data_IF_127870558594
#
_entry.id   IF_127870558594
#
_cell.length_a   1.000
_cell.length_b   1.000
_cell.length_c   1.000
_cell.angle_alpha   90.00
_cell.angle_beta   90.00
_cell.angle_gamma   90.00
#
_symmetry.space_group_name_H-M   'P 1'
#
loop_
_entity.id
_entity.type
_entity.pdbx_description
1 polymer ?
#
# COMPACT_ATOMS: atom_id res chain seq x y z
N UNK A 1 -12.09 1.37 -36.36
CA UNK A 1 -12.37 2.15 -35.51
C UNK A 1 -11.55 1.53 -34.41
N UNK A 2 -10.73 2.18 -33.95
CA UNK A 2 -9.91 2.38 -32.50
C UNK A 2 -11.44 1.95 -31.42
N UNK A 3 -11.08 0.89 -30.72
CA UNK A 3 -12.52 0.30 -30.05
C UNK A 3 -12.18 1.27 -28.67
N UNK A 4 -13.07 1.87 -28.00
CA UNK A 4 -12.96 2.82 -26.75
C UNK A 4 -13.89 2.19 -25.75
N UNK A 5 -13.47 1.70 -24.53
CA UNK A 5 -14.79 1.36 -23.31
C UNK A 5 -15.62 2.47 -23.55
N UNK A 6 -16.86 1.95 -22.90
CA UNK A 6 -17.83 2.74 -22.79
C UNK A 6 -18.31 3.35 -21.10
N UNK A 7 -18.77 4.23 -21.05
CA UNK A 7 -19.28 4.72 -19.53
C UNK A 7 -19.25 3.24 -18.30
N UNK A 8 -19.98 2.22 -19.05
CA UNK A 8 -20.08 1.66 -17.90
C UNK A 8 -18.71 0.40 -17.82
N UNK A 9 -18.63 0.03 -19.07
CA UNK A 9 -16.78 -0.63 -18.75
C UNK A 9 -15.98 0.30 -17.57
N UNK A 10 -16.28 1.74 -17.92
CA UNK A 10 -15.05 2.57 -17.46
C UNK A 10 -15.89 2.32 -15.88
N UNK A 11 -16.38 2.36 -15.17
CA UNK A 11 -17.04 2.33 -14.22
C UNK A 11 -17.45 0.74 -13.02
N UNK A 12 -17.18 -0.24 -14.59
CA UNK A 12 -16.58 -1.62 -13.99
C UNK A 12 -15.00 -1.50 -14.05
N UNK A 13 -14.15 -1.27 -14.97
CA UNK A 13 -12.65 -1.18 -14.40
C UNK A 13 -12.36 -0.44 -12.95
N UNK A 14 -12.73 0.99 -12.91
CA UNK A 14 -12.69 1.76 -11.97
C UNK A 14 -12.93 1.14 -10.42
N UNK A 15 -14.07 0.19 -10.85
CA UNK A 15 -14.77 -0.22 -9.77
C UNK A 15 -13.64 -1.29 -8.95
N UNK A 16 -13.34 -2.11 -10.03
CA UNK A 16 -12.33 -3.29 -9.74
C UNK A 16 -11.01 -2.88 -9.68
N UNK A 17 -10.52 -1.56 -9.46
CA UNK A 17 -9.50 -1.07 -9.21
C UNK A 17 -9.30 -0.39 -7.66
N UNK A 18 -10.36 0.05 -7.50
CA UNK A 18 -10.34 0.65 -6.29
C UNK A 18 -10.62 -0.37 -5.31
N UNK A 19 -11.73 -1.54 -5.46
CA UNK A 19 -11.52 -3.14 -4.62
C UNK A 19 -10.55 -3.82 -4.63
N UNK A 20 -9.56 -4.02 -5.53
CA UNK A 20 -8.29 -4.08 -5.23
C UNK A 20 -6.64 -3.49 -4.39
N UNK A 21 -7.33 -2.18 -4.39
CA UNK A 21 -6.17 -1.38 -3.71
C UNK A 21 -7.10 -0.83 -2.53
N UNK A 22 -8.40 -1.06 -2.18
CA UNK A 22 -9.12 -0.75 -0.83
C UNK A 22 -9.16 -2.35 -0.04
N UNK A 23 -8.10 -2.30 1.09
CA UNK A 23 -7.92 -3.39 1.83
C UNK A 23 -8.12 -2.58 3.49
N UNK A 24 -7.19 -3.49 4.30
CA UNK A 24 -7.41 -3.12 5.45
C UNK A 24 -6.22 -1.98 5.53
N UNK A 25 -5.52 -1.53 4.85
CA UNK A 25 -4.88 -0.29 5.67
C UNK A 25 -5.17 0.97 5.29
N UNK A 26 -5.96 0.59 4.29
CA UNK A 26 -6.90 2.13 3.68
C UNK A 26 -7.99 2.49 4.65
N UNK A 27 -8.66 1.63 5.64
CA UNK A 27 -9.13 2.04 6.77
C UNK A 27 -8.43 2.15 7.94
N UNK A 28 -6.98 1.60 8.44
CA UNK A 28 -6.53 2.32 9.56
C UNK A 28 -5.78 3.04 9.36
N UNK A 29 -4.93 3.56 8.93
CA UNK A 29 -3.76 4.42 8.86
C UNK A 29 -4.90 6.01 8.55
N UNK A 30 -5.66 6.08 7.47
CA UNK A 30 -5.93 7.05 7.73
C UNK A 30 -7.17 7.29 9.24
N UNK A 31 -7.77 6.55 9.64
CA UNK A 31 -8.36 6.74 10.95
C UNK A 31 -7.16 7.15 12.09
N UNK A 32 -6.09 6.27 12.30
CA UNK A 32 -4.91 6.57 13.27
C UNK A 32 -4.21 8.02 12.96
N UNK A 33 -3.86 8.45 11.55
CA UNK A 33 -3.62 9.32 11.25
C UNK A 33 -4.32 10.85 11.43
N UNK A 34 -5.69 10.51 11.43
CA UNK A 34 -6.66 11.93 12.25
C UNK A 34 -6.26 11.84 13.75
N UNK A 35 -6.67 10.82 14.73
CA UNK A 35 -5.97 11.04 16.21
C UNK A 35 -4.65 11.71 15.81
N UNK A 36 -3.71 11.10 15.20
CA UNK A 36 -2.32 11.23 15.98
C UNK A 36 -2.58 13.61 15.62
N UNK A 37 -2.78 12.95 14.09
CA UNK A 37 -2.14 15.05 13.54
C UNK A 37 -3.23 15.99 13.90
N UNK A 38 -4.58 15.74 15.13
CA UNK A 38 -5.47 16.63 15.52
C UNK A 38 -5.41 18.07 14.82
N UNK A 39 -4.92 19.29 14.96
CA UNK A 39 -5.62 20.44 14.51
C UNK A 39 -4.77 20.38 13.59
N UNK A 40 -3.48 19.53 13.47
CA UNK A 40 -2.47 19.74 12.13
C UNK A 40 -3.30 18.46 11.21
N UNK A 41 -4.24 18.34 10.89
CA UNK A 41 -4.95 16.80 10.07
C UNK A 41 -4.74 17.83 8.69
N UNK A 42 -5.02 18.56 8.21
CA UNK A 42 -4.88 18.86 6.32
C UNK A 42 -3.87 19.11 6.09
N UNK A 43 -2.67 19.34 6.59
CA UNK A 43 -1.31 18.87 6.23
C UNK A 43 -0.91 17.76 5.93
N UNK A 44 -1.23 16.83 7.01
CA UNK A 44 -1.26 14.92 7.22
C UNK A 44 -1.87 14.72 5.88
N UNK A 45 -3.44 15.12 6.10
CA UNK A 45 -3.96 15.13 4.67
C UNK A 45 -3.36 14.72 3.09
N UNK A 46 -2.75 16.05 3.24
CA UNK A 46 -2.08 16.64 1.88
C UNK A 46 -0.69 15.44 1.67
N UNK A 47 -0.52 15.11 2.98
CA UNK A 47 0.93 14.14 2.71
C UNK A 47 0.50 12.68 2.46
N UNK A 48 -0.95 12.05 3.54
CA UNK A 48 -1.16 10.67 3.16
C UNK A 48 -1.58 10.64 1.92
N UNK A 49 -2.49 11.75 0.94
CA UNK A 49 -3.35 11.31 -0.41
C UNK A 49 -2.02 11.36 -1.61
N UNK A 50 -1.06 12.47 -0.85
CA UNK A 50 0.68 12.05 -2.56
C UNK A 50 0.89 10.59 -2.88
N UNK A 51 0.96 9.82 -1.32
CA UNK A 51 1.79 8.53 -1.33
C UNK A 51 0.82 7.54 -1.27
N UNK A 52 -0.54 8.34 -0.60
CA UNK A 52 -1.50 6.29 -0.48
C UNK A 52 -2.53 6.68 -1.75
N UNK A 53 -2.81 7.96 -2.32
CA UNK A 53 -3.69 7.90 -3.36
C UNK A 53 -3.01 8.42 -4.99
N UNK A 54 -1.70 9.32 -4.62
CA UNK A 54 -1.65 9.35 -6.19
C UNK A 54 -0.09 9.01 -6.96
N UNK A 55 0.71 8.25 -5.95
CA UNK A 55 1.61 7.14 -6.24
C UNK A 55 0.91 5.63 -7.15
N UNK A 56 -0.22 5.18 -5.82
CA UNK A 56 -1.00 4.47 -6.70
C UNK A 56 -1.45 4.44 -7.91
N UNK A 57 -1.80 5.30 -8.32
CA UNK A 57 -2.67 5.92 -9.44
C UNK A 57 -1.35 6.20 -10.79
N UNK A 58 0.12 6.31 -10.07
CA UNK A 58 1.20 6.56 -11.63
C UNK A 58 1.59 5.28 -11.38
N UNK A 59 1.77 4.71 -10.37
CA UNK A 59 2.12 3.18 -10.36
C UNK A 59 1.51 2.38 -11.77
N UNK A 60 0.27 2.45 -11.75
CA UNK A 60 -0.78 1.68 -12.68
C UNK A 60 -0.34 2.60 -13.73
N UNK A 61 -0.50 4.06 -13.88
CA UNK A 61 -0.22 4.42 -15.09
C UNK A 61 1.57 4.15 -15.81
N UNK A 62 2.22 3.71 -14.92
CA UNK A 62 3.28 3.43 -15.52
C UNK A 62 3.71 2.59 -16.17
N UNK A 63 2.90 0.87 -15.58
CA UNK A 63 2.81 0.32 -16.53
C UNK A 63 2.15 -0.11 -17.68
N UNK A 64 1.58 0.98 -18.08
CA UNK A 64 0.31 1.15 -19.19
C UNK A 64 1.08 2.26 -20.25
N UNK A 65 1.90 3.16 -19.52
CA UNK A 65 2.51 3.83 -20.69
C UNK A 65 4.51 3.15 -20.75
N UNK A 66 4.61 2.57 -19.94
CA UNK A 66 5.84 2.11 -20.41
C UNK A 66 5.85 0.99 -21.25
N UNK A 67 4.30 0.46 -21.89
CA UNK A 67 3.96 -1.16 -21.90
C UNK A 67 4.66 -2.08 -21.73
N UNK A 68 5.11 -2.21 -20.63
CA UNK A 68 5.39 -3.45 -19.18
C UNK A 68 4.90 -4.43 -18.84
N UNK A 69 5.00 -6.06 -19.12
CA UNK A 69 3.92 -6.98 -18.80
C UNK A 69 4.18 -7.29 -17.09
N UNK A 70 3.84 -6.18 -16.75
CA UNK A 70 4.38 -6.16 -15.01
C UNK A 70 5.51 -5.64 -14.49
N UNK A 71 5.31 -6.04 -13.35
CA UNK A 71 6.61 -5.71 -12.39
C UNK A 71 8.28 -5.50 -12.63
N UNK A 72 8.14 -7.30 -13.11
CA UNK A 72 9.60 -7.96 -13.31
C UNK A 72 10.05 -7.54 -15.04
N UNK A 73 8.76 -7.04 -16.05
CA UNK A 73 9.48 -6.80 -17.16
C UNK A 73 9.73 -5.18 -16.67
N UNK A 74 8.97 -4.27 -16.03
CA UNK A 74 9.68 -3.06 -15.90
C UNK A 74 10.65 -2.59 -15.46
N UNK A 75 11.35 -3.73 -14.03
CA UNK A 75 12.39 -3.17 -13.74
C UNK A 75 13.41 -3.84 -14.14
N UNK A 76 13.44 -5.06 -15.41
CA UNK A 76 14.45 -5.66 -16.26
C UNK A 76 15.33 -4.59 -17.00
N UNK A 77 14.56 -3.45 -17.09
CA UNK A 77 14.86 -1.77 -17.76
C UNK A 77 16.18 -1.75 -17.20
N UNK A 78 16.60 -1.90 -15.65
CA UNK A 78 17.82 -1.74 -14.79
C UNK A 78 19.10 -2.79 -15.32
N UNK A 79 18.15 -4.11 -14.38
CA UNK A 79 18.89 -5.52 -15.21
C UNK A 79 18.26 -6.17 -14.83
N UNK A 80 18.41 -7.67 -15.07
CA UNK A 80 18.14 -8.78 -14.86
C UNK A 80 17.80 -9.27 -12.95
N UNK A 81 19.37 -9.33 -12.58
CA UNK A 81 19.28 -9.69 -11.33
C UNK A 81 18.76 -8.39 -10.35
N UNK A 82 18.49 -7.26 -10.26
CA UNK A 82 17.53 -6.47 -9.82
C UNK A 82 15.84 -6.49 -10.05
N UNK A 83 15.64 -6.65 -11.26
CA UNK A 83 14.10 -7.24 -11.48
C UNK A 83 13.89 -8.45 -10.66
N UNK A 84 14.77 -9.68 -10.35
CA UNK A 84 14.31 -10.68 -9.97
C UNK A 84 14.63 -10.15 -8.29
N UNK A 85 15.47 -9.34 -7.47
CA UNK A 85 15.24 -8.94 -6.47
C UNK A 85 14.17 -8.11 -5.73
N UNK A 86 13.83 -7.07 -6.72
CA UNK A 86 13.40 -6.17 -6.69
C UNK A 86 11.41 -6.85 -6.75
N UNK A 87 11.37 -7.51 -7.42
CA UNK A 87 9.93 -8.43 -8.12
C UNK A 87 9.68 -9.19 -6.45
N UNK A 88 10.93 -9.99 -6.04
CA UNK A 88 10.97 -10.86 -4.89
C UNK A 88 10.49 -9.71 -3.98
N UNK A 89 11.34 -8.95 -3.58
CA UNK A 89 11.24 -8.18 -2.55
C UNK A 89 9.59 -7.37 -1.98
N UNK A 90 9.46 -7.04 -3.40
CA UNK A 90 7.82 -6.49 -3.46
C UNK A 90 7.04 -7.31 -3.38
N UNK A 91 6.96 -8.26 -3.41
CA UNK A 91 5.56 -9.70 -3.57
C UNK A 91 5.88 -10.17 -2.68
N UNK A 92 7.08 -10.59 -1.44
CA UNK A 92 7.39 -10.27 -0.39
C UNK A 92 6.30 -9.57 0.65
N UNK A 93 6.81 -8.63 0.43
CA UNK A 93 5.89 -7.17 1.62
C UNK A 93 5.09 -7.51 1.63
N UNK A 94 3.98 -7.67 0.06
CA UNK A 94 2.96 -6.95 0.39
C UNK A 94 1.73 -7.91 0.15
N UNK A 95 3.07 -9.71 0.09
CA UNK A 95 2.27 -10.75 0.75
C UNK A 95 2.61 -11.48 1.67
N UNK A 96 2.99 -12.33 2.09
CA UNK A 96 3.07 -13.08 3.27
C UNK A 96 3.88 -12.86 4.40
N UNK A 97 4.54 -11.64 4.31
CA UNK A 97 5.25 -11.51 5.17
C UNK A 97 4.25 -10.09 6.06
N UNK A 98 3.68 -9.04 5.74
CA UNK A 98 2.94 -7.89 6.01
C UNK A 98 1.03 -8.17 5.55
N UNK A 99 1.20 -7.34 3.78
CA UNK A 99 0.29 -7.20 4.42
C UNK A 99 -1.25 -8.46 4.25
N UNK A 100 -0.73 -9.79 3.41
CA UNK A 100 -1.53 -10.82 4.49
C UNK A 100 -1.61 -10.74 5.30
N UNK A 101 -0.66 -11.30 6.38
CA UNK A 101 -0.61 -11.07 7.97
C UNK A 101 -1.75 -10.09 8.51
N UNK A 102 -1.85 -8.73 8.04
CA UNK A 102 -2.28 -7.64 7.73
C UNK A 102 -3.79 -7.72 8.05
N UNK A 103 -4.09 -8.25 7.13
CA UNK A 103 -5.56 -8.61 6.92
C UNK A 103 -6.35 -9.43 8.04
N UNK A 104 -5.72 -10.57 8.58
CA UNK A 104 -6.10 -11.42 9.88
C UNK A 104 -6.63 -10.61 10.72
N UNK A 105 -4.90 -9.98 11.14
CA UNK A 105 -5.08 -9.22 12.36
C UNK A 105 -5.65 -7.92 12.63
N UNK A 106 -5.94 -7.24 11.53
CA UNK A 106 -7.16 -6.08 11.45
C UNK A 106 -8.55 -7.01 11.92
N UNK A 107 -8.65 -7.74 10.81
CA UNK A 107 -9.81 -8.69 10.86
C UNK A 107 -10.15 -8.71 12.80
N UNK A 108 -9.27 -9.43 13.35
CA UNK A 108 -9.36 -9.78 14.41
C UNK A 108 -9.15 -8.68 15.10
N UNK A 109 -8.51 -7.59 15.49
CA UNK A 109 -8.52 -6.39 16.20
C UNK A 109 -9.58 -5.74 16.20
N UNK A 110 -10.30 -5.42 14.86
CA UNK A 110 -11.37 -4.46 14.75
C UNK A 110 -12.71 -5.52 15.25
N UNK A 111 -12.77 -7.01 15.16
CA UNK A 111 -14.19 -7.69 15.49
C UNK A 111 -13.68 -8.56 16.86
N UNK A 112 -13.39 -9.49 16.93
CA UNK A 112 -13.12 -10.19 18.19
C UNK A 112 -12.59 -9.52 19.52
N UNK A 113 -11.41 -9.13 19.18
CA UNK A 113 -10.92 -8.51 20.14
C UNK A 113 -10.92 -7.72 21.18
N UNK A 114 -12.12 -6.76 20.57
CA UNK A 114 -12.97 -6.09 21.32
C UNK A 114 -13.41 -6.28 22.38
N UNK A 115 -14.37 -7.85 22.09
CA UNK A 115 -15.11 -8.42 22.87
C UNK A 115 -14.49 -9.50 23.92
N UNK A 116 -13.01 -8.99 23.64
CA UNK A 116 -12.53 -10.35 24.66
C UNK A 116 -12.23 -9.68 25.73
N UNK A 117 -11.79 -9.96 27.10
CA UNK A 117 -11.25 -9.76 28.53
C UNK A 117 -10.24 -9.41 28.06
N UNK A 118 -10.03 -8.03 28.94
CA UNK A 118 -8.44 -7.50 28.09
C UNK A 118 -7.40 -7.44 29.32
N UNK A 119 -7.71 -7.97 30.28
CA UNK A 119 -6.50 -8.92 31.36
C UNK A 119 -6.48 -10.19 30.92
N UNK A 120 -6.47 -10.19 29.97
CA UNK A 120 -5.96 -11.75 29.65
C UNK A 120 -4.96 -11.61 28.26
N UNK A 121 -4.27 -12.94 28.01
CA UNK A 121 -3.42 -12.95 26.59
C UNK A 121 -4.05 -13.25 25.88
N UNK A 122 -4.48 -12.48 24.41
CA UNK A 122 -5.70 -12.86 23.38
C UNK A 122 -4.56 -14.03 22.97
N UNK A 123 -3.53 -14.01 22.93
CA UNK A 123 -2.73 -14.86 21.57
C UNK A 123 -3.32 -16.03 21.09
N UNK A 124 -3.98 -16.70 22.11
CA UNK A 124 -4.72 -17.91 21.79
C UNK A 124 -5.95 -17.71 20.79
N UNK A 125 -6.64 -17.02 21.27
CA UNK A 125 -7.69 -16.41 20.61
C UNK A 125 -6.94 -15.26 19.17
N UNK A 126 -6.36 -15.01 18.97
CA UNK A 126 -5.41 -14.61 17.67
C UNK A 126 -5.14 -15.79 17.30
N UNK A 127 -4.29 -16.58 17.83
CA UNK A 127 -3.97 -18.12 16.63
C UNK A 127 -5.07 -19.28 16.28
N UNK A 128 -6.58 -19.05 16.63
CA UNK A 128 -7.66 -19.86 16.78
C UNK A 128 -8.20 -19.01 15.32
N UNK A 129 -8.18 -17.43 15.23
CA UNK A 129 -9.10 -16.85 14.44
C UNK A 129 -7.84 -17.34 13.25
N UNK A 130 -6.72 -16.55 13.75
CA UNK A 130 -6.07 -16.76 12.48
C UNK A 130 -5.90 -18.42 11.67
N UNK A 131 -5.57 -19.05 12.20
CA UNK A 131 -6.04 -20.69 11.36
C UNK A 131 -7.34 -20.66 10.54
N UNK A 132 -8.56 -20.24 11.04
CA UNK A 132 -9.83 -20.24 10.83
C UNK A 132 -9.68 -19.23 9.59
N UNK A 133 -8.82 -18.01 9.36
CA UNK A 133 -8.91 -16.86 8.55
C UNK A 133 -7.95 -17.47 7.37
N UNK A 134 -7.05 -17.86 7.81
CA UNK A 134 -6.00 -18.86 6.36
C UNK A 134 -6.66 -20.27 5.57
N UNK A 135 -7.51 -20.54 6.61
CA UNK A 135 -7.50 -22.00 6.74
C UNK A 135 -8.80 -21.14 5.32
N UNK A 136 -9.72 -20.70 5.45
CA UNK A 136 -10.69 -20.01 4.96
C UNK A 136 -10.18 -19.00 3.27
N UNK A 137 -8.99 -18.76 3.45
CA UNK A 137 -8.30 -17.70 2.05
C UNK A 137 -7.84 -18.79 1.41
N UNK A 138 -6.93 -20.14 2.01
CA UNK A 138 -6.64 -20.74 1.21
C UNK A 138 -7.27 -21.51 0.17
N UNK A 139 -8.13 -22.01 0.95
CA UNK A 139 -9.75 -22.65 0.13
C UNK A 139 -10.32 -22.13 -1.01
N UNK A 140 -10.55 -20.78 -0.87
CA UNK A 140 -10.53 -19.62 -2.00
C UNK A 140 -9.66 -19.50 -2.96
N UNK A 141 -8.49 -19.16 -2.61
CA UNK A 141 -7.02 -19.09 -3.44
C UNK A 141 -7.02 -20.12 -4.15
N UNK A 142 -7.19 -21.12 -3.72
CA UNK A 142 -7.17 -23.01 -4.92
C UNK A 142 -8.19 -22.82 -5.61
N UNK A 143 -9.38 -22.07 -4.78
CA UNK A 143 -10.30 -22.37 -6.16
C UNK A 143 -10.95 -20.92 -6.75
N UNK A 144 -10.40 -20.00 -7.71
CA UNK A 144 -10.03 -18.93 -8.12
C UNK A 144 -11.27 -18.23 -8.68
N UNK A 145 -12.62 -19.00 -9.05
CA UNK A 145 -13.29 -18.91 -10.55
C UNK A 145 -14.54 -17.92 -9.98
N UNK A 146 -14.77 -18.29 -8.88
CA UNK A 146 -16.20 -17.46 -8.58
C UNK A 146 -16.21 -16.86 -7.24
N UNK A 147 -15.97 -16.74 -6.07
CA UNK A 147 -15.37 -15.87 -4.68
C UNK A 147 -15.08 -14.32 -5.07
N UNK A 148 -13.62 -13.91 -5.75
CA UNK A 148 -13.87 -12.81 -6.87
C UNK A 148 -15.04 -12.22 -7.29
N UNK A 149 -16.13 -12.95 -7.61
CA UNK A 149 -16.68 -12.14 -8.52
C UNK A 149 -18.28 -11.65 -7.10
N UNK A 150 -17.98 -12.60 -6.31
CA UNK A 150 -19.28 -12.55 -5.59
C UNK A 150 -18.98 -11.61 -4.42
N UNK A 151 -17.62 -11.81 -4.08
CA UNK A 151 -17.46 -10.98 -2.76
C UNK A 151 -17.08 -9.45 -3.10
N UNK A 152 -16.86 -9.27 -4.44
CA UNK A 152 -16.55 -7.86 -5.51
C UNK A 152 -17.81 -7.02 -5.56
N UNK A 153 -19.46 -8.10 -6.26
CA UNK A 153 -20.02 -7.70 -6.40
C UNK A 153 -21.36 -7.45 -5.09
N UNK A 154 -21.04 -7.91 -4.34
CA UNK A 154 -22.14 -7.95 -2.97
C UNK A 154 -21.04 -7.02 -1.86
N UNK A 155 -20.21 -7.59 -1.51
CA UNK A 155 -19.07 -7.58 0.08
C UNK A 155 -18.88 -5.58 -0.33
N UNK A 156 -18.71 -5.91 -1.12
CA UNK A 156 -17.91 -4.42 -1.13
C UNK A 156 -18.94 -3.43 -1.21
N UNK A 157 -20.21 -3.04 -1.86
CA UNK A 157 -21.28 -2.43 -2.00
C UNK A 157 -21.54 -2.13 -0.42
N UNK A 158 -22.03 -2.65 0.23
CA UNK A 158 -22.13 -3.23 1.58
C UNK A 158 -21.35 -2.68 2.94
N UNK A 159 -20.06 -3.10 2.50
CA UNK A 159 -18.72 -2.45 3.51
C UNK A 159 -19.08 -0.54 3.01
N UNK A 160 -18.80 -0.20 1.86
CA UNK A 160 -19.10 0.84 1.49
C UNK A 160 -19.94 1.61 1.99
N UNK A 161 -21.28 1.01 1.77
CA UNK A 161 -22.25 1.71 2.61
C UNK A 161 -22.25 1.77 3.97
N UNK A 162 -22.08 0.54 4.78
CA UNK A 162 -21.87 0.83 6.36
C UNK A 162 -20.46 1.90 6.99
N UNK A 163 -19.30 2.00 5.81
CA UNK A 163 -18.37 3.19 6.12
C UNK A 163 -19.15 4.22 6.04
N UNK A 164 -19.98 4.16 4.88
CA UNK A 164 -20.44 5.75 4.83
C UNK A 164 -21.24 6.28 6.21
N UNK A 165 -22.16 4.70 6.28
CA UNK A 165 -22.83 5.32 7.57
C UNK A 165 -22.40 5.21 8.75
N UNK A 166 -21.33 5.04 9.06
CA UNK A 166 -19.88 4.86 9.90
C UNK A 166 -19.72 6.30 10.46
N UNK A 167 -19.09 6.80 8.81
CA UNK A 167 -18.46 8.36 8.69
C UNK A 167 -19.14 9.42 8.85
N UNK A 168 -20.47 9.27 8.09
CA UNK A 168 -21.26 10.56 7.94
C UNK A 168 -21.78 10.66 9.27
N UNK A 169 -22.24 9.78 10.36
CA UNK A 169 -22.69 9.85 12.04
C UNK A 169 -21.55 10.61 12.61
N UNK A 170 -20.56 9.90 12.27
CA UNK A 170 -19.32 10.55 13.04
C UNK A 170 -19.00 11.98 12.70
N UNK A 171 -19.65 12.30 10.91
CA UNK A 171 -19.28 13.55 10.80
C UNK A 171 -20.00 14.57 11.27
N UNK A 172 -21.11 13.90 11.04
CA UNK A 172 -22.81 14.94 11.90
C UNK A 172 -22.75 15.34 13.29
N UNK A 173 -22.15 14.43 14.09
CA UNK A 173 -22.14 14.36 15.58
C UNK A 173 -20.43 14.83 16.07
N UNK A 174 -19.60 15.39 15.71
CA UNK A 174 -18.55 15.50 15.88
C UNK A 174 -18.68 15.98 17.91
N UNK A 175 -17.39 14.79 18.37
CA UNK A 175 -17.21 14.95 19.61
C UNK A 175 -15.98 15.98 19.93
N UNK A 176 -15.43 16.41 19.35
CA UNK A 176 -14.01 17.47 19.17
C UNK A 176 -14.50 18.39 18.09
N UNK A 177 -14.07 19.80 17.99
CA UNK A 177 -13.91 20.59 16.47
C UNK A 177 -12.45 20.11 16.77
N UNK A 178 -11.85 20.45 15.19
CA UNK A 178 -10.28 20.32 14.79
C UNK A 178 -9.26 20.86 15.61
N UNK A 179 -9.30 21.99 15.73
CA UNK A 179 -8.67 23.01 16.15
C UNK A 179 -8.71 22.82 17.87
N UNK A 180 -9.23 21.99 18.87
CA UNK A 180 -9.51 21.85 19.63
C UNK A 180 -8.50 20.61 20.35
N UNK A 181 -8.06 19.73 18.67
CA UNK A 181 -7.40 18.29 18.95
C UNK A 181 -6.12 19.00 19.44
N UNK A 182 -5.34 18.31 19.91
CA UNK A 182 -3.87 18.32 20.35
C UNK A 182 -2.79 17.50 19.18
N UNK A 183 -2.14 18.16 18.21
CA UNK A 183 -1.03 16.83 17.46
C UNK A 183 -0.29 16.23 18.30
N UNK A 184 0.22 14.76 17.95
CA UNK A 184 1.07 13.88 18.70
C UNK A 184 2.09 13.57 17.76
N UNK A 185 2.83 13.34 18.69
CA UNK A 185 4.35 12.69 18.19
C UNK A 185 4.64 13.59 16.83
N UNK A 186 5.55 13.49 15.70
CA UNK A 186 5.59 14.26 14.54
C UNK A 186 4.77 14.94 13.80
N UNK A 187 3.20 14.93 14.20
CA UNK A 187 2.52 15.61 13.62
C UNK A 187 2.22 17.13 14.28
N UNK A 188 2.92 16.88 15.68
CA UNK A 188 2.80 18.68 15.79
C UNK A 188 3.96 19.14 15.04
N UNK A 189 5.51 18.91 14.64
CA UNK A 189 5.89 19.96 13.84
C UNK A 189 6.20 19.66 12.43
N UNK A 190 5.87 18.15 12.03
CA UNK A 190 6.13 18.21 10.20
C UNK A 190 5.02 17.28 9.96
N UNK A 191 3.44 17.54 10.28
CA UNK A 191 2.17 17.02 10.00
C UNK A 191 2.57 16.12 8.09
N UNK A 192 3.08 17.08 7.49
CA UNK A 192 3.16 17.35 5.98
C UNK A 192 3.79 15.59 6.10
N UNK A 193 4.77 15.49 6.30
CA UNK A 193 5.81 14.58 6.04
C UNK A 193 5.70 13.51 6.45
N UNK A 194 5.01 13.79 7.90
CA UNK A 194 4.61 12.93 8.78
C UNK A 194 3.24 11.45 7.74
N UNK A 195 2.47 12.48 7.54
CA UNK A 195 1.14 12.05 6.64
C UNK A 195 1.77 11.37 4.98
N UNK A 196 2.91 12.22 4.47
CA UNK A 196 3.61 11.67 3.75
C UNK A 196 3.98 9.86 4.16
N UNK A 197 4.65 9.88 4.75
CA UNK A 197 5.57 8.73 5.23
C UNK A 197 4.28 7.71 5.84
N UNK A 198 2.89 8.29 6.43
CA UNK A 198 2.13 7.43 6.80
C UNK A 198 1.33 6.36 5.62
N UNK A 199 1.64 7.22 4.58
CA UNK A 199 1.05 6.72 2.97
C UNK A 199 1.89 5.49 2.55
N UNK A 200 2.75 5.21 3.31
CA UNK A 200 3.28 4.29 2.97
C UNK A 200 2.90 2.83 3.64
N UNK A 201 2.34 3.07 4.45
CA UNK A 201 1.75 1.81 5.51
C UNK A 201 0.82 1.31 4.86
N UNK A 202 -0.28 2.22 3.71
CA UNK A 202 -1.20 1.69 3.03
C UNK A 202 -0.82 0.53 2.05
N UNK A 203 0.71 0.56 1.71
CA UNK A 203 1.06 -0.41 0.55
C UNK A 203 0.93 -0.40 -0.71
N UNK A 204 -0.43 0.84 -0.95
CA UNK A 204 -0.79 0.79 -2.59
C UNK A 204 0.14 1.16 -3.58
N UNK A 205 1.01 2.08 -3.39
CA UNK A 205 2.21 2.13 -4.50
C UNK A 205 2.48 1.30 -5.14
N UNK A 206 2.98 -0.05 -3.80
CA UNK A 206 4.05 -1.39 -3.91
C UNK A 206 2.59 -1.99 -4.93
N UNK A 207 1.39 -2.55 -4.59
CA UNK A 207 0.68 -2.95 -5.01
C UNK A 207 0.40 -2.76 -6.16
N UNK A 208 0.08 -1.08 -6.60
CA UNK A 208 0.17 -0.49 -8.10
C UNK A 208 0.65 -1.05 -9.19
N UNK A 209 2.15 -1.93 -8.66
CA UNK A 209 3.36 -2.17 -9.54
C UNK A 209 2.82 -3.75 -9.72
N UNK A 210 2.25 -4.13 -8.87
CA UNK A 210 1.90 -5.52 -8.15
C UNK A 210 1.35 -6.01 -9.81
N UNK A 211 -0.23 -4.81 -9.35
CA UNK A 211 -2.21 -5.58 -9.76
C UNK A 211 -1.81 -4.58 -11.16
N UNK A 212 -1.59 -3.93 -11.30
CA UNK A 212 -1.62 -3.04 -12.54
C UNK A 212 -1.44 -4.01 -13.94
N UNK A 213 -0.92 -4.95 -13.58
CA UNK A 213 -0.83 -6.06 -14.85
C UNK A 213 -2.22 -6.23 -15.18
N UNK A 214 -3.36 -6.58 -13.97
CA UNK A 214 -4.16 -7.23 -14.49
C UNK A 214 -4.81 -5.77 -14.42
N UNK A 215 -5.07 -5.07 -14.45
CA UNK A 215 -6.10 -3.93 -15.27
C UNK A 215 -5.86 -3.79 -16.37
N UNK A 216 -4.61 -3.70 -16.55
CA UNK A 216 -4.30 -3.26 -18.10
C UNK A 216 -5.07 -4.28 -18.79
N UNK A 217 -4.74 -6.38 -18.71
CA UNK A 217 -4.87 -7.16 -19.53
C UNK A 217 -6.65 -6.97 -19.05
N UNK A 218 -7.49 -6.64 -18.36
CA UNK A 218 -8.96 -6.88 -18.45
C UNK A 218 -9.54 -5.87 -19.59
N UNK A 219 -8.65 -4.89 -19.67
CA UNK A 219 -8.98 -3.49 -20.28
C UNK A 219 -8.71 -4.06 -21.90
N UNK A 220 -7.52 -4.69 -22.13
CA UNK A 220 -7.64 -5.92 -23.37
C UNK A 220 -8.50 -6.81 -23.70
N UNK A 221 -9.15 -7.35 -22.19
CA UNK A 221 -9.90 -8.80 -22.74
C UNK A 221 -11.32 -8.17 -22.76
N UNK A 222 -11.34 -6.47 -22.59
CA UNK A 222 -13.05 -5.80 -22.61
C UNK A 222 -12.73 -5.44 -24.62
N UNK A 223 -11.74 -6.04 -25.43
CA UNK A 223 -11.32 -5.63 -26.66
C UNK A 223 -10.93 -4.17 -26.79
N UNK A 224 -9.90 -3.73 -26.06
CA UNK A 224 -9.40 -2.46 -26.02
C UNK A 224 -7.78 -2.95 -26.95
N UNK A 225 -7.32 -3.27 -27.68
CA UNK A 225 -5.93 -3.87 -27.88
C UNK A 225 -4.83 -2.61 -28.33
N UNK A 226 -5.07 -1.42 -28.73
CA UNK A 226 -4.49 -0.55 -29.40
C UNK A 226 -3.50 0.19 -27.81
N UNK A 227 -1.99 -0.10 -28.00
CA UNK A 227 -1.13 0.21 -26.19
C UNK A 227 -1.75 1.44 -25.74
N UNK A 228 -2.19 2.39 -27.11
CA UNK A 228 -2.09 3.69 -26.44
C UNK A 228 -3.47 4.35 -25.55
N UNK A 229 -4.46 3.12 -26.21
CA UNK A 229 -5.94 3.52 -26.27
C UNK A 229 -5.51 2.70 -24.58
N UNK A 230 -5.09 1.23 -24.13
CA UNK A 230 -5.00 0.82 -22.81
C UNK A 230 -4.61 1.98 -22.10
N UNK A 231 -3.58 2.26 -22.17
CA UNK A 231 -2.70 3.00 -21.58
C UNK A 231 -3.81 4.61 -21.04
N UNK A 232 -4.32 5.11 -21.98
CA UNK A 232 -5.50 5.96 -21.57
C UNK A 232 -6.71 5.70 -20.56
N UNK A 233 -6.77 4.37 -21.06
CA UNK A 233 -8.50 3.96 -20.31
C UNK A 233 -7.63 3.46 -19.10
N UNK A 234 -6.65 2.92 -18.78
CA UNK A 234 -6.12 2.29 -17.39
C UNK A 234 -5.68 3.86 -16.47
N UNK A 235 -5.36 5.03 -17.20
CA UNK A 235 -5.09 6.35 -16.75
C UNK A 235 -6.57 6.73 -15.98
N UNK A 236 -7.80 6.97 -17.03
CA UNK A 236 -8.90 7.23 -17.08
C UNK A 236 -9.62 6.57 -15.20
N UNK A 237 -9.68 5.24 -15.24
CA UNK A 237 -10.12 4.35 -15.01
C UNK A 237 -9.36 4.56 -13.40
N UNK A 238 -8.05 4.94 -13.12
CA UNK A 238 -7.38 5.01 -11.95
C UNK A 238 -7.60 6.34 -11.27
N UNK A 239 -7.63 7.45 -12.12
CA UNK A 239 -8.42 8.63 -11.40
C UNK A 239 -9.99 8.15 -10.65
N UNK A 240 -10.62 8.13 -11.45
CA UNK A 240 -11.98 7.80 -10.66
C UNK A 240 -11.52 6.55 -9.41
N UNK A 241 -11.09 5.73 -9.47
CA UNK A 241 -10.46 4.82 -8.56
C UNK A 241 -10.37 5.60 -7.51
N UNK A 242 -8.83 6.51 -7.63
CA UNK A 242 -7.98 7.60 -6.71
C UNK A 242 -8.87 8.80 -6.03
N UNK A 243 -10.11 9.28 -6.89
CA UNK A 243 -11.21 10.57 -6.06
C UNK A 243 -11.90 9.73 -5.06
N UNK A 244 -11.95 8.47 -5.61
CA UNK A 244 -13.01 8.21 -4.30
C UNK A 244 -12.25 7.67 -3.35
N UNK A 245 -11.22 7.07 -3.34
CA UNK A 245 -10.09 6.72 -2.63
C UNK A 245 -10.22 8.46 -1.33
N UNK A 246 -9.52 8.83 -2.36
CA UNK A 246 -9.08 10.37 -1.04
C UNK A 246 -10.38 10.62 -0.63
N UNK A 247 -11.67 10.75 -1.41
CA UNK A 247 -12.62 10.87 -0.57
C UNK A 247 -13.29 10.28 0.81
N UNK A 248 -12.81 8.88 0.84
CA UNK A 248 -12.57 8.27 1.65
C UNK A 248 -12.06 8.47 2.75
N UNK A 249 -10.45 8.55 2.45
CA UNK A 249 -9.41 9.19 3.64
C UNK A 249 -9.67 10.16 4.03
N UNK A 250 -10.16 11.44 3.41
CA UNK A 250 -10.07 12.20 4.10
C UNK A 250 -11.18 12.41 5.11
N UNK A 251 -12.35 11.75 4.79
CA UNK A 251 -13.56 11.58 5.33
C UNK A 251 -13.46 10.56 6.78
N UNK A 252 -12.49 9.83 6.73
CA UNK A 252 -12.17 8.73 7.44
C UNK A 252 -11.15 9.21 8.66
N UNK A 253 -9.97 9.94 8.12
CA UNK A 253 -9.41 10.86 8.77
C UNK A 253 -9.82 11.47 9.47
N UNK A 254 -11.13 12.77 9.11
CA UNK A 254 -11.59 13.68 10.23
C UNK A 254 -12.31 12.96 10.77
N UNK A 255 -13.05 11.87 10.90
CA UNK A 255 -13.63 11.49 11.78
C UNK A 255 -12.62 10.81 13.39
N UNK A 256 -11.81 10.20 12.94
CA UNK A 256 -10.22 9.98 13.70
C UNK A 256 -10.10 11.02 14.53
N UNK A 257 -9.44 12.12 13.76
CA UNK A 257 -9.79 13.31 14.87
C UNK A 257 -10.88 13.63 15.40
N UNK A 258 -11.92 13.68 14.93
CA UNK A 258 -12.69 13.77 15.89
C UNK A 258 -13.28 13.86 16.65
N UNK A 259 -12.94 12.02 17.16
CA UNK A 259 -12.87 11.14 17.87
C UNK A 259 -11.95 11.67 19.33
N UNK A 260 -11.23 12.18 18.93
CA UNK A 260 -10.43 12.20 20.44
C UNK A 260 -11.24 13.40 21.34
N UNK A 261 -12.44 13.93 21.22
CA UNK A 261 -13.14 14.56 21.97
C UNK A 261 -13.65 13.63 22.92
N UNK A 262 -13.59 12.25 22.91
CA UNK A 262 -14.54 11.30 23.70
C UNK A 262 -13.06 10.43 23.83
N UNK A 263 -12.31 9.67 22.94
CA UNK A 263 -10.98 8.65 22.42
C UNK A 263 -10.12 9.39 22.95
N UNK A 264 -9.13 8.39 23.39
CA UNK A 264 -8.04 8.63 23.64
C UNK A 264 -7.08 8.10 22.31
N UNK A 265 -5.92 8.46 22.26
CA UNK A 265 -5.24 8.17 20.60
C UNK A 265 -4.86 6.72 20.93
N UNK A 266 -5.57 5.95 20.08
CA UNK A 266 -5.17 4.12 19.73
C UNK A 266 -3.86 3.75 19.69
N UNK A 267 -3.32 2.70 19.92
CA UNK A 267 -1.89 2.54 19.77
C UNK A 267 -2.31 2.19 18.40
N UNK A 268 -2.94 1.62 17.58
CA UNK A 268 -3.07 1.68 15.92
C UNK A 268 -4.49 1.56 15.81
N UNK A 269 -4.33 2.24 14.19
CA UNK A 269 -5.98 2.57 13.42
C UNK A 269 -7.11 1.32 13.37
N UNK A 270 -6.70 0.04 14.08
CA UNK A 270 -7.46 -1.23 13.86
C UNK A 270 -8.66 -1.08 15.00
N UNK A 271 -8.12 -0.28 16.52
CA UNK A 271 -8.33 -0.43 17.74
C UNK A 271 -9.11 1.30 17.26
N UNK A 272 -8.62 2.07 16.88
CA UNK A 272 -9.35 3.56 16.83
C UNK A 272 -10.77 3.38 15.84
N UNK A 273 -10.37 2.80 14.76
CA UNK A 273 -11.70 2.41 14.31
C UNK A 273 -13.02 1.89 14.80
N UNK A 274 -12.49 0.16 15.22
CA UNK A 274 -13.56 -0.77 16.51
C UNK A 274 -14.19 0.89 17.28
N UNK A 275 -12.93 1.09 18.21
CA UNK A 275 -13.77 2.34 19.12
C UNK A 275 -14.76 3.26 18.56
N UNK A 276 -14.37 4.10 17.81
CA UNK A 276 -15.42 4.91 16.81
C UNK A 276 -16.73 4.19 16.51
N UNK A 277 -16.17 3.05 15.86
CA UNK A 277 -18.04 2.78 15.45
C UNK A 277 -18.76 2.38 16.68
N UNK A 278 -17.94 1.28 17.73
CA UNK A 278 -18.72 1.39 19.26
C UNK A 278 -19.25 2.44 19.79
N UNK A 279 -18.73 3.50 20.10
CA UNK A 279 -19.12 4.94 20.40
C UNK A 279 -20.36 5.55 19.73
N UNK A 280 -20.28 5.56 18.26
CA UNK A 280 -21.24 6.04 17.75
C UNK A 280 -22.53 4.67 17.21
N UNK A 281 -22.44 4.16 17.05
CA UNK A 281 -23.08 3.28 16.10
C UNK A 281 -23.62 1.70 17.85
N UNK A 282 -23.00 1.84 18.64
CA UNK A 282 -23.01 0.84 19.73
C UNK A 282 -22.44 -0.62 19.19
N UNK A 283 -22.72 -1.56 20.16
CA UNK A 283 -22.16 -2.83 19.79
C UNK A 283 -22.97 -3.66 18.69
N UNK A 284 -24.15 -2.84 17.93
CA UNK A 284 -24.57 -3.46 16.69
C UNK A 284 -23.50 -2.69 15.45
N UNK A 285 -23.25 -1.71 15.62
CA UNK A 285 -22.13 -1.14 14.62
C UNK A 285 -20.87 -2.00 14.75
N UNK A 286 -20.46 -1.88 16.05
CA UNK A 286 -19.11 -2.70 16.24
C UNK A 286 -19.29 -4.20 15.22
N UNK A 287 -20.05 -4.89 15.46
CA UNK A 287 -20.51 -6.10 14.76
C UNK A 287 -20.64 -5.74 13.60
N UNK A 288 -21.66 -4.82 13.21
CA UNK A 288 -21.64 -5.11 11.27
C UNK A 288 -19.85 -4.48 10.89
N UNK A 289 -19.12 -3.75 11.58
CA UNK A 289 -18.08 -3.16 11.22
C UNK A 289 -16.83 -4.58 11.26
N UNK A 290 -16.98 -5.03 12.56
CA UNK A 290 -16.01 -6.45 12.51
C UNK A 290 -16.35 -7.33 11.75
N UNK A 291 -17.13 -7.97 11.03
CA UNK A 291 -18.12 -8.32 9.65
C UNK A 291 -17.70 -8.32 8.46
N UNK A 292 -18.01 -7.10 7.86
CA UNK A 292 -17.66 -6.16 6.96
C UNK A 292 -16.32 -6.09 6.50
N UNK A 293 -15.64 -5.76 7.43
CA UNK A 293 -13.89 -5.79 7.67
C UNK A 293 -13.64 -6.85 7.48
N UNK A 294 -13.45 -8.16 7.92
CA UNK A 294 -13.53 -9.12 7.95
C UNK A 294 -13.66 -9.81 6.38
N UNK A 295 -14.63 -10.03 6.45
CA UNK A 295 -15.11 -10.21 4.59
C UNK A 295 -13.92 -9.40 3.65
N UNK A 296 -14.38 -7.81 3.80
CA UNK A 296 -13.23 -6.99 3.04
C UNK A 296 -11.45 -7.97 2.86
N UNK A 297 -10.95 -7.92 3.89
CA UNK A 297 -9.28 -8.47 4.30
C UNK A 297 -9.69 -9.78 3.73
N UNK A 298 -10.53 -10.66 3.52
CA UNK A 298 -10.15 -12.11 3.59
C UNK A 298 -10.71 -12.07 1.66
N UNK A 299 -10.81 -10.90 1.19
CA UNK A 299 -11.34 -10.86 -0.02
C UNK A 299 -9.34 -10.75 -0.37
N UNK A 300 -9.13 -9.63 0.19
CA UNK A 300 -7.99 -8.87 -0.04
C UNK A 300 -6.53 -9.93 0.07
N UNK A 301 -6.76 -10.89 1.02
CA UNK A 301 -5.87 -12.17 0.94
C UNK A 301 -5.85 -12.87 0.11
N UNK A 302 -6.78 -13.55 -0.19
CA UNK A 302 -7.18 -14.61 -1.17
C UNK A 302 -6.51 -13.67 -2.68
N UNK A 303 -6.74 -12.88 -3.01
CA UNK A 303 -6.13 -11.70 -3.99
C UNK A 303 -4.81 -11.85 -4.07
N UNK A 304 -3.83 -11.26 -3.01
CA UNK A 304 -2.67 -11.37 -2.66
C UNK A 304 -2.18 -12.62 -2.58
N UNK A 305 -2.73 -13.73 -1.97
CA UNK A 305 -2.08 -14.92 -2.00
C UNK A 305 -2.14 -15.77 -3.32
N UNK A 306 -3.18 -15.18 -4.40
CA UNK A 306 -3.14 -15.63 -5.54
C UNK A 306 -2.13 -14.96 -6.59
N UNK A 307 -1.76 -13.59 -6.64
CA UNK A 307 -1.38 -12.83 -6.94
C UNK A 307 0.17 -13.07 -6.74
N UNK A 308 0.52 -13.05 -5.76
CA UNK A 308 2.21 -13.92 -5.13
C UNK A 308 2.34 -15.12 -5.74
N UNK A 309 1.75 -16.14 -5.30
CA UNK A 309 1.24 -17.73 -6.00
C UNK A 309 1.26 -18.11 -7.60
N UNK A 310 0.79 -16.69 -8.32
CA UNK A 310 1.13 -16.60 -10.20
C UNK A 310 2.42 -16.24 -10.42
N UNK A 311 2.27 -15.12 -9.29
CA UNK A 311 4.45 -14.23 -9.99
C UNK A 311 5.45 -15.20 -9.43
N UNK A 312 5.17 -15.82 -8.60
CA UNK A 312 6.46 -16.74 -7.98
C UNK A 312 6.47 -18.07 -9.09
N UNK A 313 5.15 -18.47 -9.65
CA UNK A 313 5.47 -19.33 -10.38
C UNK A 313 5.37 -19.39 -11.77
N UNK A 314 5.50 -18.32 -11.69
CA UNK A 314 6.17 -17.89 -13.67
C UNK A 314 7.86 -17.29 -13.42
N UNK A 315 7.69 -16.84 -12.23
CA UNK A 315 9.58 -16.60 -12.07
C UNK A 315 10.13 -17.19 -11.45
N UNK A 316 9.58 -18.47 -11.24
CA UNK A 316 10.29 -19.81 -10.95
C UNK A 316 9.70 -20.94 -11.58
N UNK A 317 9.67 -21.51 -12.71
CA UNK A 317 9.12 -22.09 -14.02
C UNK A 317 9.81 -23.60 -13.48
N UNK A 318 10.81 -23.99 -13.11
CA UNK A 318 11.22 -25.24 -12.30
C UNK A 318 10.99 -25.28 -11.18
N UNK A 319 10.27 -24.46 -9.89
CA UNK A 319 10.17 -24.33 -8.41
C UNK A 319 8.60 -24.80 -8.38
N UNK A 320 8.27 -24.72 -7.22
CA UNK A 320 7.02 -25.16 -6.68
C UNK A 320 5.82 -24.69 -7.79
N UNK A 321 4.78 -25.69 -7.97
CA UNK A 321 3.73 -25.17 -8.99
C UNK A 321 2.69 -24.06 -8.23
N UNK A 322 2.04 -23.60 -8.87
CA UNK A 322 1.06 -22.56 -7.87
C UNK A 322 0.11 -23.33 -6.68
N UNK A 323 -0.17 -23.99 -6.63
CA UNK A 323 -1.20 -24.48 -5.35
C UNK A 323 0.13 -24.96 -4.41
N UNK A 324 1.49 -25.06 -4.71
CA UNK A 324 2.45 -25.44 -3.39
C UNK A 324 2.92 -23.87 -2.86
N UNK A 325 2.87 -23.09 -3.74
CA UNK A 325 3.04 -21.24 -3.51
C UNK A 325 2.21 -20.81 -2.64
N UNK A 326 0.84 -20.83 -2.98
CA UNK A 326 -0.34 -20.58 -2.11
C UNK A 326 -0.63 -21.13 -0.82
N UNK A 327 -0.08 -22.22 -0.67
CA UNK A 327 0.26 -23.21 0.61
C UNK A 327 1.06 -22.28 1.46
N UNK A 328 2.18 -22.30 1.15
CA UNK A 328 3.93 -21.62 1.51
C UNK A 328 3.62 -19.87 2.05
N UNK A 329 2.63 -19.67 1.09
CA UNK A 329 2.60 -17.99 1.17
C UNK A 329 1.14 -17.91 2.37
N UNK A 330 0.30 -18.69 2.56
CA UNK A 330 -0.84 -18.96 3.02
C UNK A 330 -0.24 -19.32 5.19
N UNK A 331 0.74 -20.18 4.78
CA UNK A 331 1.39 -20.76 6.25
C UNK A 331 2.49 -19.47 6.90
N UNK A 332 3.16 -19.11 5.48
CA UNK A 332 3.86 -18.25 6.08
C UNK A 332 2.87 -16.63 6.85
N UNK A 333 2.48 -16.40 6.23
CA UNK A 333 1.27 -15.21 6.55
C UNK A 333 0.75 -15.67 8.19
N UNK A 334 0.23 -16.83 8.36
CA UNK A 334 -0.22 -17.60 9.47
C UNK A 334 0.65 -17.47 10.53
N UNK A 335 2.11 -17.61 10.44
CA UNK A 335 3.22 -17.34 11.53
C UNK A 335 3.09 -15.21 11.84
N UNK A 336 3.08 -15.15 10.56
CA UNK A 336 3.41 -13.45 10.69
C UNK A 336 2.28 -12.90 11.38
N UNK A 337 1.05 -13.19 11.50
CA UNK A 337 -0.39 -12.95 12.16
C UNK A 337 -0.49 -13.04 13.34
N UNK A 338 -0.19 -14.12 14.05
CA UNK A 338 0.35 -14.21 15.45
C UNK A 338 1.29 -13.26 16.06
N UNK A 339 2.08 -12.23 15.05
CA UNK A 339 2.88 -11.36 15.99
C UNK A 339 1.99 -10.31 16.39
N UNK A 340 0.83 -10.09 15.87
CA UNK A 340 -0.43 -8.72 16.23
C UNK A 340 -0.10 -7.81 15.41
N UNK A 341 -1.23 -7.13 14.92
CA UNK A 341 -1.38 -6.02 13.96
C UNK A 341 -0.35 -4.73 14.34
N UNK A 342 0.12 -3.96 15.76
CA UNK A 342 0.97 -3.25 15.98
C UNK A 342 2.38 -3.81 15.74
N UNK A 343 2.74 -4.80 15.75
CA UNK A 343 3.94 -6.01 15.47
C UNK A 343 4.18 -5.37 14.47
N UNK A 344 3.05 -6.12 13.29
CA UNK A 344 3.29 -6.22 12.01
C UNK A 344 3.51 -5.04 11.58
N UNK A 345 2.76 -3.72 12.16
CA UNK A 345 2.85 -2.45 11.32
C UNK A 345 4.78 -1.57 11.57
N UNK A 346 4.98 -1.75 12.77
CA UNK A 346 6.64 -1.87 13.08
C UNK A 346 7.54 -2.34 12.43
N UNK A 347 7.48 -3.67 12.15
CA UNK A 347 8.27 -4.56 11.31
C UNK A 347 8.14 -4.07 9.84
N UNK A 348 6.97 -3.82 9.37
CA UNK A 348 6.75 -3.71 7.98
C UNK A 348 7.77 -2.31 7.45
N UNK A 349 7.69 -1.38 8.43
CA UNK A 349 7.98 0.07 7.95
C UNK A 349 10.22 0.27 7.67
N UNK A 350 10.80 -0.27 8.72
CA UNK A 350 12.03 -0.15 7.53
C UNK A 350 12.19 -1.10 6.38
N UNK A 351 10.95 -2.05 5.75
CA UNK A 351 11.21 -2.53 4.84
C UNK A 351 10.33 -1.81 3.60
N UNK A 352 9.21 -0.92 4.13
CA UNK A 352 8.32 -0.10 3.67
C UNK A 352 9.65 1.38 2.84
N UNK A 353 10.29 2.11 3.83
CA UNK A 353 11.57 3.01 3.79
C UNK A 353 12.38 2.57 2.61
N UNK A 354 12.57 0.85 2.54
CA UNK A 354 13.46 0.79 1.84
C UNK A 354 12.96 0.51 -0.03
N UNK A 355 11.88 -0.14 0.35
CA UNK A 355 11.54 -0.54 -1.41
C UNK A 355 10.29 0.74 -2.03
N UNK A 356 9.79 1.74 -0.85
CA UNK A 356 9.28 2.78 -1.55
C UNK A 356 9.92 3.92 -2.55
N UNK A 357 11.15 4.17 -2.02
CA UNK A 357 12.17 5.08 -2.85
C UNK A 357 12.63 4.64 -3.80
N UNK A 358 12.71 3.35 -4.36
CA UNK A 358 13.11 2.46 -5.55
C UNK A 358 11.41 1.82 -6.68
N UNK A 359 10.51 2.06 -5.73
CA UNK A 359 9.36 2.47 -6.30
C UNK A 359 8.94 3.68 -7.10
N UNK A 360 9.20 4.42 -6.26
CA UNK A 360 9.09 6.18 -6.85
C UNK A 360 10.08 6.54 -7.95
N UNK A 361 11.33 6.15 -7.62
CA UNK A 361 12.27 5.93 -8.87
C UNK A 361 11.90 5.31 -9.72
N UNK A 362 11.33 3.65 -10.13
CA UNK A 362 11.47 3.44 -10.82
C UNK A 362 9.65 3.87 -11.55
N UNK A 363 8.64 4.27 -10.91
CA UNK A 363 7.76 4.54 -11.48
C UNK A 363 7.65 6.06 -12.09
N UNK A 364 8.76 6.68 -11.51
CA UNK A 364 9.50 8.07 -12.42
C UNK A 364 9.77 8.04 -13.79
N UNK A 365 10.80 7.06 -13.73
CA UNK A 365 11.54 6.66 -15.00
C UNK A 365 10.58 6.03 -15.95
N UNK A 366 9.91 5.32 -15.36
CA UNK A 366 8.41 4.36 -16.48
C UNK A 366 7.73 5.47 -17.65
N UNK A 367 7.18 6.78 -16.85
CA UNK A 367 6.27 7.93 -16.76
C UNK A 367 7.33 8.76 -18.15
N UNK A 368 8.46 8.98 -17.57
CA UNK A 368 9.63 9.82 -18.05
C UNK A 368 9.97 9.05 -18.93
N UNK A 369 10.61 7.85 -19.30
CA UNK A 369 11.10 7.08 -20.35
C UNK A 369 11.22 7.52 -21.83
N UNK A 370 9.94 7.80 -22.56
CA UNK A 370 9.86 8.58 -23.17
C UNK A 370 10.92 9.38 -24.05
N UNK A 371 11.09 10.44 -22.57
CA UNK A 371 12.39 11.69 -22.88
C UNK A 371 13.91 11.13 -23.58
N UNK A 372 14.26 10.05 -23.06
CA UNK A 372 15.15 9.17 -23.22
C UNK A 372 15.42 7.86 -23.64
N UNK A 373 14.31 7.62 -24.36
CA UNK A 373 13.98 6.50 -25.12
C UNK A 373 13.99 5.52 -24.53
N UNK A 374 13.49 5.03 -23.43
CA UNK A 374 14.05 3.95 -22.09
C UNK A 374 15.42 3.28 -21.63
N UNK A 375 16.40 4.31 -22.10
CA UNK A 375 17.58 3.85 -22.01
C UNK A 375 18.06 3.14 -20.41
N UNK A 376 18.62 2.39 -20.70
CA UNK A 376 19.27 1.40 -19.53
C UNK A 376 19.54 2.46 -18.94
N UNK A 377 21.51 2.81 -19.19
CA UNK A 377 22.46 3.79 -18.41
C UNK A 377 20.92 5.10 -17.33
N UNK A 378 20.00 5.35 -18.23
CA UNK A 378 19.31 6.28 -17.13
C UNK A 378 18.60 5.46 -16.05
N UNK A 379 18.17 4.13 -16.44
CA UNK A 379 17.68 3.25 -15.14
C UNK A 379 18.44 2.99 -14.17
N UNK A 380 19.52 2.41 -14.82
CA UNK A 380 20.67 2.03 -13.83
C UNK A 380 21.45 3.01 -13.06
N UNK A 381 21.43 4.25 -13.29
CA UNK A 381 22.53 5.70 -12.19
C UNK A 381 21.09 5.55 -11.55
N UNK A 382 20.19 5.99 -11.86
CA UNK A 382 18.96 6.58 -10.88
C UNK A 382 18.91 5.50 -9.74
N UNK A 383 18.38 4.28 -10.01
CA UNK A 383 18.13 3.59 -9.31
C UNK A 383 19.53 2.81 -8.22
N UNK A 384 20.92 2.76 -9.23
CA UNK A 384 21.91 2.87 -8.21
C UNK A 384 21.95 3.58 -7.27
N UNK A 385 22.15 5.04 -7.28
CA UNK A 385 21.95 6.03 -6.41
C UNK A 385 20.32 6.07 -5.25
N UNK A 386 19.29 5.68 -5.92
CA UNK A 386 17.88 5.47 -5.25
C UNK A 386 18.80 4.51 -3.93
N UNK A 387 18.72 3.09 -4.76
CA UNK A 387 19.22 2.20 -3.60
C UNK A 387 20.03 2.16 -2.69
N UNK A 388 21.62 2.92 -2.53
CA UNK A 388 22.21 3.70 -1.53
C UNK A 388 21.75 4.33 -0.82
N UNK A 389 20.53 5.23 -0.88
CA UNK A 389 19.98 5.95 -0.27
C UNK A 389 18.82 4.94 0.71
N UNK A 390 18.19 4.17 -0.03
CA UNK A 390 16.91 3.73 0.35
C UNK A 390 17.76 1.97 1.61
N UNK A 391 18.86 2.03 1.24
CA UNK A 391 19.69 1.18 2.50
C UNK A 391 19.67 2.05 3.81
N UNK A 392 19.83 3.13 3.67
CA UNK A 392 20.29 4.22 4.56
C UNK A 392 18.78 4.48 5.48
N UNK A 393 17.68 4.56 4.45
CA UNK A 393 16.31 4.68 5.03
C UNK A 393 15.56 3.62 5.83
N UNK A 394 15.99 2.08 5.10
CA UNK A 394 15.77 1.01 6.23
C UNK A 394 16.51 1.00 7.22
N UNK A 395 17.74 1.72 7.03
CA UNK A 395 18.68 1.09 9.01
C UNK A 395 18.24 2.28 9.29
N UNK A 396 17.55 3.45 8.81
CA UNK A 396 17.45 3.95 10.41
C UNK A 396 16.17 3.89 11.20
N UNK A 397 15.32 3.45 9.99
CA UNK A 397 13.74 3.01 10.64
C UNK A 397 13.81 1.43 11.47
N UNK A 398 14.77 1.02 11.47
CA UNK A 398 15.10 -0.55 12.31
C UNK A 398 14.91 -0.11 13.55
N UNK A 399 14.00 -0.95 14.23
CA UNK A 399 13.53 -1.31 15.74
C UNK A 399 15.00 -1.19 16.48
N UNK A 400 14.59 -0.01 17.69
CA UNK A 400 16.02 0.42 18.31
C UNK A 400 17.28 -0.82 18.70
N UNK A 401 16.75 -1.77 19.10
CA UNK A 401 17.23 -2.47 19.64
C UNK A 401 18.28 -3.32 18.40
N UNK A 402 18.02 -3.33 17.39
CA UNK A 402 18.81 -3.90 16.28
C UNK A 402 19.42 -2.18 15.94
N UNK A 403 19.09 -1.40 15.82
CA UNK A 403 19.47 -0.11 15.35
C UNK A 403 20.56 0.42 16.25
N UNK A 404 20.78 0.29 17.13
CA UNK A 404 21.43 0.28 18.41
C UNK A 404 22.63 -0.40 18.24
N UNK A 405 22.45 -2.08 17.94
CA UNK A 405 23.48 -3.49 17.69
C UNK A 405 24.41 -2.71 16.49
N UNK A 406 23.77 -2.39 15.15
CA UNK A 406 24.74 -1.71 14.53
C UNK A 406 24.91 -0.29 14.16
N UNK A 407 25.29 0.20 15.45
CA UNK A 407 26.31 1.57 15.44
C UNK A 407 25.13 2.65 14.58
N UNK A 408 23.27 2.59 14.95
CA UNK A 408 22.61 3.30 14.04
C UNK A 408 22.89 4.32 14.14
N UNK A 409 23.10 5.23 15.95
CA UNK A 409 23.57 6.58 15.81
C UNK A 409 24.76 7.17 15.23
N UNK A 410 25.35 6.09 14.71
CA UNK A 410 26.59 6.94 14.16
C UNK A 410 25.77 6.92 12.46
N UNK A 411 25.39 6.32 12.46
CA UNK A 411 24.75 5.63 10.30
C UNK A 411 23.82 7.10 10.64
N UNK A 412 23.15 7.56 11.44
CA UNK A 412 21.79 8.26 11.87
C UNK A 412 22.95 9.98 11.71
N UNK A 413 23.73 10.29 12.27
CA UNK A 413 24.86 11.57 12.68
C UNK A 413 25.37 11.76 10.97
N UNK A 414 25.95 10.45 10.86
CA UNK A 414 26.37 10.78 9.02
C UNK A 414 25.09 11.07 7.84
N UNK A 415 24.30 10.47 8.21
CA UNK A 415 23.12 11.05 6.99
C UNK A 415 22.30 12.24 7.24
N UNK A 416 22.14 12.58 8.73
CA UNK A 416 21.89 13.89 8.99
C UNK A 416 22.86 15.20 8.21
N UNK A 417 24.19 15.13 8.44
CA UNK A 417 25.21 15.56 7.51
C UNK A 417 25.36 15.89 6.56
N UNK A 418 25.00 14.56 5.50
CA UNK A 418 25.47 14.56 4.09
C UNK A 418 23.94 14.50 3.33
N UNK A 419 22.87 13.85 3.89
CA UNK A 419 21.88 14.10 3.26
C UNK A 419 20.39 14.66 3.27
N UNK A 420 20.21 15.46 2.15
CA UNK A 420 19.27 16.70 2.46
C UNK A 420 18.09 15.67 3.12
N UNK A 421 17.43 16.65 3.52
CA UNK A 421 15.67 15.73 4.34
C UNK A 421 15.64 14.81 4.57
N UNK A 422 17.54 14.13 5.23
CA UNK A 422 17.21 12.66 6.20
C UNK A 422 15.85 12.34 7.06
N UNK A 423 15.81 13.86 7.91
CA UNK A 423 15.68 14.06 9.66
C UNK A 423 14.40 14.12 9.07
N UNK A 424 13.69 14.14 7.52
CA UNK A 424 12.29 13.95 6.83
C UNK A 424 11.71 12.65 6.52
N UNK A 425 12.51 11.77 6.85
CA UNK A 425 12.81 10.39 6.04
C UNK A 425 12.54 10.58 4.54
N UNK A 426 13.30 11.18 3.64
CA UNK A 426 13.56 11.68 2.45
C UNK A 426 14.86 11.75 2.06
N UNK A 427 15.81 11.41 2.20
CA UNK A 427 16.73 11.17 2.13
C UNK A 427 17.36 10.53 0.92
N UNK A 428 16.74 9.77 0.42
CA UNK A 428 16.55 9.04 -1.08
C UNK A 428 16.45 10.24 -1.96
N UNK A 429 15.78 11.44 -1.88
CA UNK A 429 15.60 12.16 -3.45
C UNK A 429 16.72 12.77 -3.46
N UNK A 430 17.34 13.66 -3.15
CA UNK A 430 18.71 14.13 -4.17
C UNK A 430 19.65 12.94 -4.38
N UNK A 431 20.10 11.99 -3.65
CA UNK A 431 21.07 10.69 -4.53
C UNK A 431 19.70 10.22 -6.03
N UNK A 432 18.79 10.47 -5.63
CA UNK A 432 18.17 10.01 -6.68
C UNK A 432 18.15 11.01 -8.19
N UNK A 433 17.63 12.26 -7.95
CA UNK A 433 17.77 12.73 -8.84
C UNK A 433 19.47 13.04 -9.25
N UNK A 434 20.60 12.96 -8.01
CA UNK A 434 21.99 13.03 -8.79
C UNK A 434 22.13 11.68 -10.19
N UNK A 435 21.67 10.68 -9.74
CA UNK A 435 22.05 9.43 -10.56
C UNK A 435 20.71 9.90 -11.70
N UNK A 436 19.31 10.41 -11.83
CA UNK A 436 19.27 10.41 -12.98
C UNK A 436 20.05 11.89 -14.07
N UNK A 437 19.98 12.78 -13.18
CA UNK A 437 21.16 14.05 -13.82
C UNK A 437 22.36 13.15 -14.73
N UNK A 438 23.20 11.71 -14.07
CA UNK A 438 24.28 11.20 -14.29
C UNK A 438 24.14 11.18 -15.74
N UNK A 439 22.96 9.74 -15.34
CA UNK A 439 22.32 8.88 -16.36
C UNK A 439 22.07 9.46 -17.46
N UNK A 440 21.20 10.76 -17.40
CA UNK A 440 20.65 11.87 -18.76
C UNK A 440 21.92 12.11 -19.28
N UNK A 441 22.80 12.84 -18.89
CA UNK A 441 23.93 13.02 -19.04
C UNK A 441 25.28 12.26 -20.16
N UNK A 442 25.01 11.08 -19.15
CA UNK A 442 25.75 9.91 -20.31
C UNK A 442 24.52 9.67 -21.36
N UNK A 443 23.48 9.25 -21.42
CA UNK A 443 22.67 8.86 -22.50
C UNK A 443 23.01 10.40 -23.53
N UNK A 444 22.86 11.48 -23.40
CA UNK A 444 22.97 12.47 -24.49
C UNK A 444 24.14 12.30 -25.10
N UNK A 445 25.37 12.43 -24.54
CA UNK A 445 26.49 12.35 -25.23
C UNK A 445 26.82 11.08 -25.86
N UNK A 446 26.36 10.20 -24.88
CA UNK A 446 26.38 8.84 -26.59
C UNK A 446 25.69 9.05 -27.35
N UNK A 447 23.90 9.74 -27.33
CA UNK A 447 23.62 10.13 -28.56
C UNK A 447 23.99 11.09 -29.79
N UNK A 448 24.91 11.80 -29.31
CA UNK A 448 25.69 13.19 -29.80
C UNK A 448 26.75 12.24 -30.66
N UNK A 449 27.35 11.17 -29.89
CA UNK A 449 29.12 10.46 -30.77
C UNK A 449 27.80 9.97 -31.86
N UNK A 450 26.72 9.32 -31.78
CA UNK A 450 26.83 8.11 -32.28
C UNK A 450 25.69 8.97 -33.67
N UNK A 451 25.75 10.61 -33.68
CA UNK A 451 25.35 11.09 -34.67
C UNK A 451 26.49 12.29 -35.43
N UNK A 452 27.70 12.25 -34.88
CA UNK A 452 28.75 13.08 -35.10
C UNK A 452 29.28 11.77 -35.88
#
# INVERSE_FOLDING_TARGET
MKRKLTAKEYTYVASMLFGLFFGAGNLIFPVHLGQMAGSNVWQAILGLLITGVGLPLLGVAALGISRSNGLFDLSSKVNRPYAMFFTCALYLTIGPFFAIPRCATTSFTVGLEQVLPQNGSNTLYLLLFSVLFFAAALFFALRPGKILTWVGKILNPCFLVFLAILVVVALLSPSAAIADVEPLGDYASQPFFAGFLEGYNTMDALASLAFGIIVVQVIRDLGVDDPAAVAGSTVRAGIFSSLLMAFIYIAVTIAGTQSRGVLEASENGGTALAQIAQHYLGSAGLFILAATVTLACLKTAVGLITSCAETFSALFPDGPKYRIWAIIFSLVSLLFANLGLSAIISYSLPVLMFLYPLSIALIALALLGKFFGHDRTVYCWTIGFTLIAAVYDLIIALPESVFNAIHGPAIKAFGQQYLPFADLGLGWICPTLIGTAIGLILHFMRENRAKA
#
